data_IF_893539966823
#
_entry.id   IF_893539966823
#
_cell.length_a   1.000
_cell.length_b   1.000
_cell.length_c   1.000
_cell.angle_alpha   90.00
_cell.angle_beta   90.00
_cell.angle_gamma   90.00
#
_symmetry.space_group_name_H-M   'P 1'
#
loop_
_entity.id
_entity.type
_entity.pdbx_description
1 polymer ?
#
# COMPACT_ATOMS: atom_id res chain seq x y z
N UNK A 1 -48.16 30.37 -0.82
CA UNK A 1 -46.89 29.10 -1.78
C UNK A 1 -47.30 28.34 -0.88
N UNK A 2 -47.34 27.32 -1.79
CA UNK A 2 -47.27 25.78 -1.28
C UNK A 2 -46.19 25.28 -1.79
N UNK A 3 -45.24 24.28 -1.18
CA UNK A 3 -44.24 23.68 -1.75
C UNK A 3 -43.90 22.76 -2.34
N UNK A 4 -42.84 22.81 -3.13
CA UNK A 4 -42.92 21.72 -4.13
C UNK A 4 -43.02 20.46 -3.66
N UNK A 5 -43.62 19.44 -4.68
CA UNK A 5 -44.22 18.22 -4.44
C UNK A 5 -42.36 17.71 -4.49
N UNK A 6 -42.09 16.42 -3.35
CA UNK A 6 -40.76 15.87 -3.68
C UNK A 6 -41.57 14.52 -4.18
N UNK A 7 -40.84 14.87 -5.59
CA UNK A 7 -40.79 13.77 -6.40
C UNK A 7 -40.47 12.05 -6.00
N UNK A 8 -40.52 10.93 -5.56
CA UNK A 8 -40.20 10.02 -4.81
C UNK A 8 -39.19 9.51 -5.94
N UNK A 9 -38.04 9.49 -5.57
CA UNK A 9 -37.26 8.26 -6.65
C UNK A 9 -37.18 6.94 -6.72
N UNK A 10 -37.39 6.31 -7.97
CA UNK A 10 -37.70 5.07 -7.65
C UNK A 10 -36.59 3.95 -6.65
N UNK A 11 -36.90 3.05 -6.04
CA UNK A 11 -35.67 2.29 -5.11
C UNK A 11 -34.81 1.28 -6.14
N UNK A 12 -35.71 1.14 -7.35
CA UNK A 12 -35.11 0.24 -8.05
C UNK A 12 -34.49 0.47 -9.56
N UNK A 13 -33.75 0.10 -10.02
CA UNK A 13 -33.05 0.06 -11.10
C UNK A 13 -32.95 -0.66 -12.26
N UNK A 14 -34.45 -0.87 -13.36
CA UNK A 14 -34.78 -1.69 -14.27
C UNK A 14 -34.12 -1.72 -15.48
N UNK A 15 -33.23 -2.86 -16.05
CA UNK A 15 -32.48 -2.87 -17.23
C UNK A 15 -32.38 -4.37 -17.83
N UNK A 16 -32.19 -4.90 -19.40
CA UNK A 16 -32.38 -5.50 -19.41
C UNK A 16 -30.54 -6.03 -19.58
N UNK A 17 -30.57 -7.49 -19.21
CA UNK A 17 -29.49 -8.22 -19.06
C UNK A 17 -29.07 -8.79 -20.97
N UNK A 18 -28.03 -9.48 -20.82
CA UNK A 18 -27.15 -9.89 -22.10
C UNK A 18 -27.95 -11.04 -22.82
N UNK A 19 -28.70 -11.23 -21.86
CA UNK A 19 -29.43 -12.52 -22.75
C UNK A 19 -31.38 -11.77 -23.43
N UNK A 20 -31.28 -10.16 -23.43
CA UNK A 20 -32.75 -9.67 -23.29
C UNK A 20 -33.63 -9.52 -22.28
N UNK A 21 -33.19 -10.23 -20.83
CA UNK A 21 -34.56 -10.45 -19.77
C UNK A 21 -34.59 -9.42 -19.18
N UNK A 22 -35.02 -8.84 -18.61
CA UNK A 22 -35.81 -7.65 -17.75
C UNK A 22 -35.34 -8.34 -16.38
N UNK A 23 -34.25 -7.46 -16.04
CA UNK A 23 -33.32 -7.71 -14.66
C UNK A 23 -33.29 -6.15 -13.72
N UNK A 24 -33.78 -5.66 -12.39
CA UNK A 24 -33.50 -4.78 -11.71
C UNK A 24 -32.47 -4.82 -10.78
N UNK A 25 -32.07 -3.70 -10.63
CA UNK A 25 -30.99 -3.69 -9.15
C UNK A 25 -31.61 -2.51 -8.15
N UNK A 26 -30.80 -2.64 -7.44
CA UNK A 26 -31.34 -2.01 -5.90
C UNK A 26 -30.30 -0.41 -6.69
N UNK A 27 -31.40 0.57 -6.18
CA UNK A 27 -30.95 1.83 -6.28
C UNK A 27 -29.96 2.36 -4.73
N UNK A 28 -28.68 2.29 -4.80
CA UNK A 28 -28.48 2.83 -3.47
C UNK A 28 -28.29 4.04 -3.64
N UNK A 29 -29.33 4.79 -2.96
CA UNK A 29 -29.78 5.93 -2.41
C UNK A 29 -28.68 6.95 -1.12
N UNK A 30 -27.69 5.89 -0.34
CA UNK A 30 -27.02 6.72 0.17
C UNK A 30 -25.74 5.80 0.44
N UNK A 31 -24.55 6.24 1.07
CA UNK A 31 -23.64 5.96 1.12
C UNK A 31 -23.58 4.90 2.04
N UNK A 32 -22.93 3.33 1.48
CA UNK A 32 -22.89 2.42 2.22
C UNK A 32 -21.53 3.05 2.88
N UNK A 33 -21.40 2.61 4.30
CA UNK A 33 -20.13 2.39 4.96
C UNK A 33 -19.25 1.46 4.74
N UNK A 34 -20.23 0.53 4.83
CA UNK A 34 -19.69 -1.33 4.26
C UNK A 34 -18.63 -1.58 3.51
N UNK A 35 -18.90 -1.23 2.45
CA UNK A 35 -17.50 -1.19 1.09
C UNK A 35 -16.84 -0.98 1.97
N UNK A 36 -15.96 -1.98 2.07
CA UNK A 36 -14.65 -1.91 2.86
C UNK A 36 -13.55 -1.06 2.32
N UNK A 37 -13.49 0.50 2.64
CA UNK A 37 -12.44 1.00 2.50
C UNK A 37 -11.85 1.40 3.66
N UNK A 38 -10.96 0.67 3.81
CA UNK A 38 -10.08 0.82 4.42
C UNK A 38 -9.44 1.79 5.07
N UNK A 39 -9.41 2.74 5.98
CA UNK A 39 -9.42 4.34 6.19
C UNK A 39 -7.90 4.00 5.88
N UNK A 40 -6.98 4.70 4.65
CA UNK A 40 -5.84 4.74 4.33
C UNK A 40 -5.28 5.60 5.82
N UNK A 41 -4.93 4.97 6.39
CA UNK A 41 -3.85 5.14 8.03
C UNK A 41 -3.74 6.78 7.55
N UNK A 42 -4.14 7.46 8.10
CA UNK A 42 -4.02 9.65 8.03
C UNK A 42 -2.45 9.37 8.68
N UNK A 43 -1.69 9.83 7.41
CA UNK A 43 -0.60 10.42 7.43
C UNK A 43 0.46 10.44 8.82
N UNK A 44 0.75 9.67 9.46
CA UNK A 44 1.22 10.02 10.76
C UNK A 44 2.17 11.08 11.12
N UNK A 45 1.60 12.24 11.28
CA UNK A 45 2.21 13.49 11.08
C UNK A 45 3.94 12.95 11.78
N UNK A 46 4.20 12.52 12.41
CA UNK A 46 5.85 11.91 12.87
C UNK A 46 6.45 11.51 11.80
N UNK A 47 6.02 10.79 11.15
CA UNK A 47 6.84 10.09 9.72
C UNK A 47 7.34 10.80 8.98
N UNK A 48 9.01 11.19 8.75
CA UNK A 48 10.09 11.70 8.04
C UNK A 48 9.25 11.54 6.43
N UNK A 49 8.70 13.08 5.88
CA UNK A 49 7.81 12.83 4.62
C UNK A 49 8.88 12.49 3.84
N UNK A 50 10.34 12.21 3.64
CA UNK A 50 10.90 11.48 2.62
C UNK A 50 10.99 10.08 2.41
N UNK A 51 9.77 9.44 3.39
CA UNK A 51 9.46 8.18 3.49
C UNK A 51 8.66 7.96 1.86
N UNK A 52 7.08 8.72 2.20
CA UNK A 52 6.13 9.38 1.04
C UNK A 52 7.01 9.61 -0.26
N UNK A 53 8.08 10.70 -0.48
CA UNK A 53 8.67 10.24 -1.01
C UNK A 53 9.62 9.10 -1.85
N UNK A 54 10.39 8.10 -1.07
CA UNK A 54 10.54 7.01 -1.47
C UNK A 54 9.26 5.98 -2.03
N UNK A 55 8.50 6.35 -1.55
CA UNK A 55 7.18 5.07 -2.30
C UNK A 55 6.71 5.73 -3.52
N UNK A 56 6.89 7.06 -3.69
CA UNK A 56 6.45 7.88 -4.50
C UNK A 56 7.45 7.60 -6.22
N UNK A 57 9.08 7.93 -5.26
CA UNK A 57 10.07 6.98 -6.39
C UNK A 57 10.33 5.80 -6.57
N UNK A 58 9.51 5.09 -5.71
CA UNK A 58 9.49 3.37 -6.24
C UNK A 58 8.42 3.10 -6.83
N UNK A 59 7.62 3.97 -6.75
CA UNK A 59 6.15 3.65 -7.28
C UNK A 59 6.24 4.23 -9.07
N UNK A 60 7.13 5.35 -9.40
CA UNK A 60 8.07 6.07 -10.59
C UNK A 60 8.56 5.10 -11.43
N UNK A 61 9.48 4.26 -10.67
CA UNK A 61 10.53 3.03 -11.11
C UNK A 61 10.33 1.61 -11.14
N UNK A 62 8.91 1.57 -10.99
CA UNK A 62 8.56 0.06 -10.61
C UNK A 62 8.17 -0.65 -12.30
N UNK A 63 8.58 -1.61 -12.39
CA UNK A 63 8.69 -2.71 -13.62
C UNK A 63 6.74 -2.76 -13.67
N UNK A 64 6.33 -3.54 -15.24
CA UNK A 64 5.12 -3.88 -15.36
C UNK A 64 4.85 -5.65 -14.91
N UNK A 65 6.36 -6.36 -13.90
CA UNK A 65 5.89 -7.50 -13.19
C UNK A 65 7.30 -7.20 -12.32
N UNK A 66 7.23 -8.70 -11.65
CA UNK A 66 8.65 -8.69 -11.12
C UNK A 66 9.67 -8.92 -11.79
N UNK A 67 11.27 -8.57 -11.29
CA UNK A 67 12.03 -8.74 -12.09
C UNK A 67 13.47 -9.47 -10.86
N UNK A 68 12.81 -10.03 -9.64
CA UNK A 68 13.34 -10.27 -8.86
C UNK A 68 14.66 -8.86 -8.11
N UNK A 69 14.20 -8.59 -7.96
CA UNK A 69 14.98 -7.39 -7.67
C UNK A 69 14.33 -5.90 -6.50
N UNK A 70 13.48 -6.65 -5.65
CA UNK A 70 12.30 -5.96 -5.34
C UNK A 70 13.73 -5.10 -3.62
N UNK A 71 14.46 -5.92 -3.25
CA UNK A 71 15.31 -5.23 -2.39
C UNK A 71 16.39 -4.36 -2.52
N UNK A 72 16.84 -4.06 -4.43
CA UNK A 72 17.60 -3.79 -5.23
C UNK A 72 17.02 -2.21 -5.27
N UNK A 73 15.78 -2.73 -5.50
CA UNK A 73 14.63 -1.52 -6.02
C UNK A 73 14.39 -0.48 -5.03
N UNK A 74 13.74 -1.34 -3.70
CA UNK A 74 13.58 -0.48 -2.60
C UNK A 74 15.05 0.25 -1.83
N UNK A 75 16.07 0.11 -2.06
CA UNK A 75 17.72 0.64 -1.45
C UNK A 75 17.60 1.72 -2.65
N UNK A 76 17.11 1.98 -4.05
CA UNK A 76 17.41 3.21 -4.58
C UNK A 76 16.70 3.83 -4.73
N UNK A 77 15.00 3.57 -4.04
CA UNK A 77 14.10 4.51 -3.70
C UNK A 77 14.61 5.36 -2.26
N UNK A 78 14.48 4.47 -1.39
CA UNK A 78 15.35 4.82 -0.07
C UNK A 78 16.48 6.12 -0.07
N UNK A 79 17.48 5.85 -0.93
CA UNK A 79 18.68 6.56 -0.99
C UNK A 79 18.40 7.81 -1.89
N UNK A 80 17.50 7.75 -2.82
CA UNK A 80 17.14 9.08 -3.86
C UNK A 80 16.32 9.88 -3.15
N UNK A 81 15.42 9.25 -2.34
CA UNK A 81 14.14 10.10 -1.27
C UNK A 81 15.59 11.02 -0.33
N UNK A 82 16.65 10.60 -0.32
CA UNK A 82 17.41 10.87 1.34
C UNK A 82 16.87 10.68 2.46
N UNK A 83 16.27 9.82 2.61
CA UNK A 83 15.80 9.52 3.97
C UNK A 83 17.07 8.39 4.53
N UNK A 84 17.96 7.50 3.84
CA UNK A 84 19.28 7.08 4.15
C UNK A 84 20.22 8.15 3.65
N UNK A 85 21.52 8.25 4.23
CA UNK A 85 22.63 8.74 3.48
C UNK A 85 23.18 7.78 3.07
N UNK A 86 23.26 6.40 2.71
CA UNK A 86 24.32 6.03 2.36
C UNK A 86 22.81 3.93 1.69
N UNK A 87 23.60 3.78 0.90
CA UNK A 87 22.87 2.42 -0.14
C UNK A 87 23.36 1.34 1.29
N UNK A 88 22.18 0.62 1.87
CA UNK A 88 22.29 -0.37 2.35
C UNK A 88 22.96 -1.69 1.69
N UNK A 89 24.07 -2.62 2.31
CA UNK A 89 24.18 -3.57 1.33
C UNK A 89 24.34 -5.08 2.18
N UNK A 90 23.49 -5.16 2.52
CA UNK A 90 22.53 -6.93 2.81
C UNK A 90 22.12 -6.97 1.39
N UNK A 91 22.55 -8.16 1.30
CA UNK A 91 21.97 -9.26 -0.12
C UNK A 91 21.01 -9.23 -0.57
N UNK A 92 20.20 -9.72 1.04
CA UNK A 92 19.11 -10.74 1.04
C UNK A 92 18.03 -10.23 1.53
N UNK A 93 16.81 -9.40 0.94
CA UNK A 93 15.70 -9.14 1.37
C UNK A 93 14.80 -9.34 3.31
N UNK A 94 15.21 -10.28 3.41
CA UNK A 94 15.14 -10.88 4.79
C UNK A 94 15.48 -9.93 5.92
N UNK A 95 16.81 -9.57 5.42
CA UNK A 95 18.26 -8.82 6.06
C UNK A 95 17.84 -7.59 6.42
N UNK A 96 16.84 -6.88 5.48
CA UNK A 96 16.58 -5.91 5.46
C UNK A 96 16.22 -4.61 6.76
N UNK A 97 14.98 -5.32 7.39
CA UNK A 97 14.67 -4.84 8.52
C UNK A 97 15.72 -4.41 9.53
N UNK A 98 16.87 -5.50 9.78
CA UNK A 98 17.65 -5.83 11.30
C UNK A 98 18.72 -4.64 10.48
N UNK A 99 19.37 -4.54 9.43
CA UNK A 99 20.04 -3.09 8.78
C UNK A 99 19.77 -1.95 8.94
N UNK A 100 18.49 -1.82 8.27
CA UNK A 100 17.20 -0.47 8.45
C UNK A 100 17.77 0.22 9.77
N UNK A 101 17.30 -0.32 10.78
CA UNK A 101 16.97 -0.35 12.39
C UNK A 101 18.75 -0.16 12.73
N UNK A 102 19.67 -1.10 12.23
CA UNK A 102 21.33 -0.65 13.39
C UNK A 102 21.57 0.31 12.63
N UNK A 103 21.76 0.66 11.44
CA UNK A 103 22.50 1.53 10.72
C UNK A 103 21.69 2.99 10.42
N UNK A 104 20.45 2.52 10.15
CA UNK A 104 20.08 4.12 9.50
C UNK A 104 18.67 4.57 10.12
N UNK A 105 18.63 4.21 11.60
CA UNK A 105 17.98 4.62 12.34
C UNK A 105 16.47 4.23 12.24
N UNK A 106 15.88 3.34 11.67
CA UNK A 106 14.41 3.17 11.52
C UNK A 106 14.33 2.41 12.75
N UNK A 107 13.10 2.37 13.05
CA UNK A 107 12.13 1.65 14.05
C UNK A 107 11.52 0.64 13.46
N UNK A 108 11.00 -0.66 13.73
CA UNK A 108 10.37 -1.34 13.86
C UNK A 108 8.83 -1.01 14.48
N UNK A 109 7.67 -1.38 14.16
CA UNK A 109 6.25 -0.73 14.23
C UNK A 109 5.62 -1.92 14.97
N UNK A 110 5.21 -1.86 15.96
CA UNK A 110 4.11 -2.67 16.47
C UNK A 110 3.08 -2.65 15.84
N UNK A 111 2.80 -3.15 14.88
CA UNK A 111 1.73 -3.06 13.88
C UNK A 111 2.20 -4.16 12.94
N UNK A 112 1.14 -5.34 13.05
CA UNK A 112 1.21 -6.59 12.34
C UNK A 112 0.63 -6.72 11.19
N UNK A 113 -0.18 -5.89 10.36
CA UNK A 113 -1.24 -5.95 9.50
C UNK A 113 -0.52 -4.72 8.57
N UNK A 114 -0.09 -5.59 7.28
CA UNK A 114 0.60 -4.64 6.25
C UNK A 114 -0.86 -3.26 5.82
N UNK A 115 -1.68 -4.19 5.86
CA UNK A 115 -2.54 -2.38 5.53
C UNK A 115 -2.68 -1.79 6.47
N UNK A 116 -2.38 -1.78 7.45
CA UNK A 116 -2.21 -0.91 8.55
C UNK A 116 -1.02 0.21 8.59
N UNK A 117 0.36 -0.69 8.01
CA UNK A 117 1.06 0.44 7.76
C UNK A 117 1.08 1.53 7.15
N UNK A 118 1.39 2.69 8.04
CA UNK A 118 1.67 4.37 7.43
C UNK A 118 2.71 4.02 5.50
N UNK A 119 2.04 5.06 5.04
CA UNK A 119 2.77 5.10 3.49
C UNK A 119 3.91 5.99 3.83
N UNK A 120 4.73 5.25 2.99
CA UNK A 120 6.14 5.00 3.23
C UNK A 120 6.87 4.01 3.86
N UNK A 121 5.93 3.23 4.61
CA UNK A 121 6.91 2.78 5.50
C UNK A 121 7.34 1.55 4.60
N UNK A 122 8.73 0.63 5.24
CA UNK A 122 9.43 -0.47 4.58
C UNK A 122 8.63 -1.81 5.40
N UNK A 123 7.98 -2.62 4.58
CA UNK A 123 7.48 -3.93 4.86
C UNK A 123 8.74 -4.88 4.63
N UNK A 124 9.09 -5.72 5.27
CA UNK A 124 10.12 -6.71 5.46
C UNK A 124 8.81 -8.32 5.51
N UNK A 125 9.36 -9.49 4.65
CA UNK A 125 8.96 -10.15 4.83
C UNK A 125 10.02 -11.66 4.66
N UNK A 126 9.74 -13.07 5.39
CA UNK A 126 10.82 -13.40 5.47
C UNK A 126 10.37 -14.65 4.00
N UNK A 127 11.41 -15.81 4.09
CA UNK A 127 11.56 -16.49 2.79
C UNK A 127 12.56 -17.95 3.73
N UNK A 128 11.85 -19.08 3.48
CA UNK A 128 12.17 -20.39 4.15
C UNK A 128 13.81 -20.37 3.55
N UNK A 129 13.71 -20.76 2.02
CA UNK A 129 15.39 -20.84 1.44
C UNK A 129 15.10 -20.03 0.13
N UNK A 130 14.96 -18.62 0.27
CA UNK A 130 15.16 -17.49 -0.58
C UNK A 130 15.75 -16.17 0.00
N UNK A 131 15.53 -14.95 -0.47
CA UNK A 131 16.52 -13.85 -0.35
C UNK A 131 15.17 -13.70 0.61
N UNK A 132 13.79 -13.46 0.64
CA UNK A 132 13.15 -13.34 1.35
C UNK A 132 11.67 -11.97 0.75
N UNK A 133 11.37 -10.64 0.90
CA UNK A 133 10.84 -9.72 0.03
C UNK A 133 10.60 -8.53 1.18
N UNK A 134 10.76 -7.27 0.11
CA UNK A 134 10.69 -5.91 0.22
C UNK A 134 9.75 -5.15 0.03
N UNK A 135 8.80 -4.54 0.32
CA UNK A 135 8.05 -3.35 -0.51
C UNK A 135 7.94 -2.18 0.67
N UNK A 136 7.86 -0.77 0.02
CA UNK A 136 6.91 0.26 0.35
C UNK A 136 5.37 0.22 0.76
N UNK A 137 4.86 0.35 1.51
CA UNK A 137 3.50 0.71 1.46
C UNK A 137 3.28 2.05 0.86
N UNK A 138 2.26 2.26 -0.51
CA UNK A 138 1.64 3.29 -1.19
C UNK A 138 0.44 3.81 -0.72
N UNK A 139 0.30 5.26 -1.04
CA UNK A 139 -1.30 5.34 -1.21
C UNK A 139 -2.25 4.07 -1.04
N UNK A 140 -2.09 3.95 -2.49
CA UNK A 140 -3.37 2.49 -3.06
C UNK A 140 -2.45 0.94 -3.02
N UNK A 141 -1.71 1.09 -2.59
CA UNK A 141 -1.00 -0.43 -2.90
C UNK A 141 0.43 -0.78 -1.80
N UNK A 142 1.46 -1.11 -2.97
CA UNK A 142 2.77 -1.99 -2.51
C UNK A 142 3.54 -1.79 -3.51
N UNK A 143 4.64 -1.14 -3.08
CA UNK A 143 5.66 -1.34 -4.20
C UNK A 143 7.04 -1.58 -3.83
N UNK A 144 7.76 -2.25 -4.71
CA UNK A 144 9.35 -3.06 -4.42
C UNK A 144 9.79 -2.98 -6.16
N UNK A 145 10.16 -3.85 -6.78
CA UNK A 145 10.98 -4.10 -8.30
C UNK A 145 9.39 -4.02 -9.10
N UNK A 146 8.26 -3.71 -8.80
CA UNK A 146 6.81 -3.32 -9.21
C UNK A 146 5.68 -3.07 -8.64
N UNK A 147 4.56 -2.38 -9.14
CA UNK A 147 3.36 -1.96 -8.08
C UNK A 147 2.41 -3.33 -7.84
N UNK A 148 1.91 -3.41 -6.63
CA UNK A 148 0.81 -4.19 -5.99
C UNK A 148 0.14 -3.58 -5.32
N UNK A 149 -1.60 -4.48 -5.98
CA UNK A 149 -2.96 -3.44 -4.99
C UNK A 149 -2.25 -4.31 -3.42
N UNK A 150 -2.28 -5.50 -3.49
CA UNK A 150 -2.03 -6.43 -2.10
C UNK A 150 -0.40 -6.89 -1.92
N UNK A 151 -0.29 -6.51 -0.51
CA UNK A 151 0.71 -6.78 -0.25
C UNK A 151 1.50 -8.71 -0.35
N UNK A 152 2.66 -8.52 -0.17
CA UNK A 152 3.20 -10.08 -0.25
C UNK A 152 2.38 -10.93 0.63
N UNK A 153 2.27 -12.22 0.14
CA UNK A 153 1.90 -12.99 1.09
C UNK A 153 2.69 -14.11 1.97
N UNK A 154 3.77 -13.77 1.88
CA UNK A 154 5.02 -14.27 2.98
C UNK A 154 5.05 -14.10 4.47
N UNK A 155 5.83 -14.70 5.47
CA UNK A 155 5.36 -14.16 6.37
C UNK A 155 5.93 -12.82 6.85
N UNK A 156 5.31 -11.98 7.23
CA UNK A 156 5.94 -10.81 7.76
C UNK A 156 6.86 -10.22 9.06
N UNK A 157 8.39 -10.46 8.67
CA UNK A 157 9.11 -10.25 9.75
C UNK A 157 8.54 -8.77 10.65
N UNK A 158 8.36 -7.50 9.81
CA UNK A 158 8.02 -6.22 10.39
C UNK A 158 7.45 -5.07 9.44
N UNK A 159 7.35 -4.06 9.97
CA UNK A 159 7.30 -2.74 9.04
C UNK A 159 8.20 -1.69 9.95
N UNK A 160 8.70 -1.22 9.35
CA UNK A 160 9.98 -0.18 9.23
C UNK A 160 9.14 1.12 9.25
N UNK A 161 9.87 2.03 9.86
CA UNK A 161 9.33 3.38 9.80
C UNK A 161 11.03 4.36 10.35
N UNK A 162 10.85 5.86 10.06
CA UNK A 162 11.81 6.50 10.09
C UNK A 162 10.95 7.64 10.93
N UNK A 163 11.75 8.39 11.44
CA UNK A 163 10.83 10.19 12.20
C UNK A 163 11.96 10.88 12.01
#
# INVERSE_FOLDING_TARGET
MSPPRSNPQPSKFVFKDASGKPTSVDVVQGYQPTKIVRPFTTADRQLDPKLMRAATIAEERAHAHSRRQCWHAVKDALLASGVISSRPTTAYAKQAGQELVSNYGFRKLAVSDPYQAPIGSVLVYNASRAAGHVEIRTKDGFVSDFRSKTPSRRPLLGIFVKS
#
